data_IF_076466431306
#
_entry.id   IF_076466431306
#
_cell.length_a   1.000
_cell.length_b   1.000
_cell.length_c   1.000
_cell.angle_alpha   90.00
_cell.angle_beta   90.00
_cell.angle_gamma   90.00
#
_symmetry.space_group_name_H-M   'P 1'
#
loop_
_entity.id
_entity.type
_entity.pdbx_description
1 polymer ?
#
# COMPACT_ATOMS: atom_id res chain seq x y z
N UNK A 1 0.13 23.77 17.97
CA UNK A 1 0.96 22.56 17.61
C UNK A 1 0.25 23.13 16.31
N UNK A 2 1.58 23.32 15.52
CA UNK A 2 1.36 23.50 14.10
C UNK A 2 1.91 22.11 13.43
N UNK A 3 1.69 21.65 12.16
CA UNK A 3 1.80 20.24 11.46
C UNK A 3 3.43 20.08 11.54
N UNK A 4 4.28 21.33 11.13
CA UNK A 4 5.50 21.24 11.02
C UNK A 4 6.26 20.86 12.50
N UNK A 5 5.56 21.28 13.68
CA UNK A 5 5.80 21.42 15.30
C UNK A 5 6.08 19.60 15.46
N UNK A 6 4.86 19.41 15.04
CA UNK A 6 4.62 17.76 15.20
C UNK A 6 6.28 16.44 14.18
N UNK A 7 6.16 17.39 13.18
CA UNK A 7 7.06 16.43 12.17
C UNK A 7 8.33 16.06 13.46
N UNK A 8 9.15 17.85 14.14
CA UNK A 8 10.06 18.32 14.93
C UNK A 8 9.93 17.20 16.18
N UNK A 9 8.63 17.13 17.18
CA UNK A 9 8.28 16.47 17.86
C UNK A 9 8.60 14.91 17.65
N UNK A 10 7.92 13.88 17.01
CA UNK A 10 7.89 12.97 16.34
C UNK A 10 9.39 12.00 15.84
N UNK A 11 10.33 13.54 14.99
CA UNK A 11 11.87 13.14 14.85
C UNK A 11 12.34 13.00 15.89
N UNK A 12 12.41 13.68 17.23
CA UNK A 12 13.20 13.69 18.45
C UNK A 12 12.75 12.73 19.43
N UNK A 13 11.56 12.20 18.91
CA UNK A 13 10.93 11.40 20.00
C UNK A 13 11.42 10.00 19.36
N UNK A 14 11.56 9.90 17.88
CA UNK A 14 12.53 8.44 17.83
C UNK A 14 14.30 8.71 17.91
N UNK A 15 14.38 9.46 17.83
CA UNK A 15 16.26 9.63 17.68
C UNK A 15 16.64 9.20 19.17
N UNK A 16 15.87 10.01 20.17
CA UNK A 16 16.21 9.57 21.74
C UNK A 16 15.65 7.99 22.60
N UNK A 17 15.08 7.63 21.61
CA UNK A 17 14.63 6.72 21.90
C UNK A 17 15.11 5.09 21.60
N UNK A 18 16.45 5.27 20.69
CA UNK A 18 17.83 4.12 20.36
C UNK A 18 17.84 2.81 20.84
N UNK A 19 17.34 1.74 20.45
CA UNK A 19 17.65 0.73 20.98
C UNK A 19 16.78 -0.64 21.22
N UNK A 20 16.63 -1.57 22.28
CA UNK A 20 16.14 -2.69 22.35
C UNK A 20 14.99 -2.42 23.46
N UNK A 21 13.60 -2.53 22.63
CA UNK A 21 12.61 -2.21 23.86
C UNK A 21 11.99 -3.75 24.15
N UNK A 22 12.32 -3.59 25.64
CA UNK A 22 12.01 -4.84 26.41
C UNK A 22 10.20 -4.92 26.00
N UNK A 23 9.30 -3.82 26.18
CA UNK A 23 7.97 -4.44 25.52
C UNK A 23 7.39 -4.37 24.08
N UNK A 24 8.98 -4.83 23.39
CA UNK A 24 8.25 -5.40 21.96
C UNK A 24 7.01 -5.85 21.82
N UNK A 25 7.52 -6.97 22.31
CA UNK A 25 6.02 -8.18 22.09
C UNK A 25 4.86 -7.65 22.42
N UNK A 26 4.69 -6.74 23.42
CA UNK A 26 3.81 -6.31 24.64
C UNK A 26 2.93 -5.64 23.35
N UNK A 27 3.40 -4.69 22.55
CA UNK A 27 3.06 -3.21 22.02
C UNK A 27 2.87 -4.40 20.74
N UNK A 28 3.23 -5.21 19.63
CA UNK A 28 3.04 -5.98 18.82
C UNK A 28 1.61 -6.44 19.37
N UNK A 29 1.28 -7.19 20.24
CA UNK A 29 0.24 -7.29 20.72
C UNK A 29 -0.92 -6.54 21.00
N UNK A 30 -0.83 -5.64 21.30
CA UNK A 30 -1.30 -4.44 21.66
C UNK A 30 -2.23 -4.09 20.49
N UNK A 31 -0.84 -3.76 19.40
CA UNK A 31 -1.34 -2.97 18.13
C UNK A 31 -2.52 -4.34 17.08
N UNK A 32 -2.25 -5.90 17.51
CA UNK A 32 -3.12 -6.58 16.68
C UNK A 32 -3.76 -6.35 16.99
N UNK A 33 -4.18 -6.52 19.00
CA UNK A 33 -5.51 -6.25 19.41
C UNK A 33 -6.38 -5.19 19.17
N UNK A 34 -5.92 -4.07 18.84
CA UNK A 34 -6.35 -3.18 18.34
C UNK A 34 -7.19 -3.33 17.10
N UNK A 35 -6.36 -3.82 15.74
CA UNK A 35 -7.17 -4.44 14.83
C UNK A 35 -8.29 -5.65 14.64
N UNK A 36 -7.91 -6.17 15.66
CA UNK A 36 -9.07 -7.47 16.29
C UNK A 36 -8.13 -8.85 16.13
N UNK A 37 -7.21 -8.83 15.84
CA UNK A 37 -6.86 -10.09 15.54
C UNK A 37 -5.43 -10.35 17.24
N UNK A 38 -6.51 -10.33 17.93
CA UNK A 38 -5.18 -10.33 19.49
C UNK A 38 -4.93 -11.79 19.26
N UNK A 39 -4.96 -12.96 19.10
CA UNK A 39 -4.87 -14.33 19.15
C UNK A 39 -3.78 -14.89 17.77
N UNK A 40 -3.30 -13.85 17.52
CA UNK A 40 -1.83 -13.90 16.16
C UNK A 40 -0.50 -14.54 16.59
N UNK A 41 0.27 -15.44 15.68
CA UNK A 41 -0.79 -16.59 14.97
C UNK A 41 -2.20 -17.60 15.46
N UNK A 42 -3.45 -17.42 14.80
CA UNK A 42 -3.59 -18.94 15.17
C UNK A 42 -3.28 -20.08 14.92
N UNK A 43 -3.61 -21.18 15.80
CA UNK A 43 -3.51 -21.96 15.80
C UNK A 43 -4.21 -23.53 16.13
N UNK A 44 -5.51 -23.14 16.51
CA UNK A 44 -6.44 -23.42 16.60
C UNK A 44 -7.49 -23.23 15.65
N UNK A 45 -8.51 -24.40 14.95
CA UNK A 45 -9.72 -23.82 14.02
C UNK A 45 -10.56 -22.92 14.63
N UNK A 46 -10.57 -21.58 13.75
CA UNK A 46 -11.66 -20.97 14.55
C UNK A 46 -13.07 -21.04 13.85
N UNK A 47 -14.15 -20.82 14.58
CA UNK A 47 -15.22 -21.25 13.70
C UNK A 47 -15.80 -19.82 12.89
N UNK A 48 -14.50 -18.73 12.69
CA UNK A 48 -14.96 -17.85 12.08
C UNK A 48 -15.00 -17.77 10.51
N UNK A 49 -15.94 -16.90 9.85
CA UNK A 49 -15.85 -17.47 8.73
C UNK A 49 -14.72 -16.01 7.85
N UNK A 50 -14.41 -15.77 6.51
CA UNK A 50 -13.65 -14.73 6.44
C UNK A 50 -14.08 -13.59 6.55
N UNK A 51 -15.80 -13.68 6.57
CA UNK A 51 -16.20 -12.02 6.19
C UNK A 51 -16.07 -11.49 8.20
N UNK A 52 -16.12 -12.51 8.45
CA UNK A 52 -16.09 -11.94 10.75
C UNK A 52 -14.43 -11.49 11.07
N UNK A 53 -13.58 -12.38 9.61
CA UNK A 53 -11.95 -11.76 9.70
C UNK A 53 -11.93 -10.28 9.10
N UNK A 54 -12.50 -10.39 7.66
CA UNK A 54 -12.66 -9.01 7.30
C UNK A 54 -13.43 -7.44 7.88
N UNK A 55 -14.68 -8.35 8.39
CA UNK A 55 -14.66 -7.03 9.41
C UNK A 55 -14.64 -6.58 10.53
N UNK A 56 -13.25 -7.36 10.71
CA UNK A 56 -12.17 -7.00 12.32
C UNK A 56 -11.19 -6.51 11.76
N UNK A 57 -10.43 -6.42 10.34
CA UNK A 57 -9.13 -6.17 10.24
C UNK A 57 -9.48 -5.27 9.29
N UNK A 58 -10.43 -4.92 8.38
CA UNK A 58 -10.02 -4.01 7.18
C UNK A 58 -10.20 -5.34 6.06
N UNK A 59 -10.40 -3.90 4.45
CA UNK A 59 -10.37 -5.11 3.43
C UNK A 59 -8.63 -4.74 3.00
N UNK A 60 -8.14 -3.76 3.39
CA UNK A 60 -6.95 -3.74 3.47
C UNK A 60 -5.87 -4.87 4.67
N UNK A 61 -4.87 -5.46 3.92
CA UNK A 61 -3.93 -5.55 2.72
C UNK A 61 -4.81 -6.21 1.23
N UNK A 62 -5.68 -6.94 1.05
CA UNK A 62 -6.03 -7.19 -0.05
C UNK A 62 -6.96 -6.69 -0.96
N UNK A 63 -7.81 -5.41 -0.27
CA UNK A 63 -8.29 -4.62 -1.63
C UNK A 63 -8.22 -2.65 -0.72
N UNK A 64 -7.60 -2.56 -1.74
CA UNK A 64 -7.48 -0.76 -1.04
C UNK A 64 -9.23 -0.07 -1.51
N UNK A 65 -8.96 0.94 -0.89
CA UNK A 65 -10.34 1.89 -0.55
C UNK A 65 -9.91 3.19 -0.45
N UNK A 66 -10.38 3.92 -1.57
CA UNK A 66 -9.54 5.45 -1.54
C UNK A 66 -10.71 6.36 -1.83
N UNK A 67 -10.05 7.64 -1.41
CA UNK A 67 -11.82 8.58 -2.11
C UNK A 67 -11.13 9.12 -3.18
N UNK A 68 -11.10 9.60 -3.95
CA UNK A 68 -10.20 10.30 -5.56
C UNK A 68 -11.37 10.45 -6.37
N UNK A 69 -10.90 11.56 -7.47
CA UNK A 69 -11.25 11.94 -8.38
C UNK A 69 -10.71 10.37 -9.37
N UNK A 70 -12.04 10.41 -10.45
CA UNK A 70 -11.79 9.53 -11.28
C UNK A 70 -12.21 9.22 -12.32
N UNK A 71 -11.74 8.83 -13.50
CA UNK A 71 -11.77 9.04 -15.40
C UNK A 71 -13.14 9.47 -15.36
N UNK A 72 -14.19 8.67 -14.92
CA UNK A 72 -15.72 8.48 -14.91
C UNK A 72 -16.21 9.45 -14.07
N UNK A 73 -15.64 10.32 -12.92
CA UNK A 73 -16.08 11.31 -12.12
C UNK A 73 -15.01 12.85 -11.94
N UNK A 74 -14.58 13.34 -12.96
CA UNK A 74 -13.58 14.47 -12.73
C UNK A 74 -13.69 15.42 -11.93
N UNK A 75 -15.29 15.95 -11.36
CA UNK A 75 -15.71 16.98 -10.40
C UNK A 75 -16.29 16.54 -9.16
N UNK A 76 -15.85 14.77 -9.05
CA UNK A 76 -16.32 14.74 -7.61
C UNK A 76 -15.10 13.77 -7.09
N UNK A 77 -14.79 13.60 -6.38
CA UNK A 77 -14.31 12.43 -5.24
C UNK A 77 -15.52 11.45 -5.32
N UNK A 78 -15.12 10.25 -5.62
CA UNK A 78 -15.87 9.01 -5.52
C UNK A 78 -15.16 7.84 -4.50
N UNK A 79 -15.82 6.73 -3.94
CA UNK A 79 -15.45 6.00 -3.34
C UNK A 79 -14.53 4.66 -4.67
N UNK A 80 -12.99 4.58 -4.25
CA UNK A 80 -12.34 3.82 -4.95
C UNK A 80 -12.20 2.33 -4.39
N UNK A 81 -12.48 1.17 -4.85
CA UNK A 81 -11.84 0.62 -4.46
C UNK A 81 -11.29 -0.41 -5.59
N UNK A 82 -9.91 -0.97 -5.68
CA UNK A 82 -9.19 -1.58 -6.22
C UNK A 82 -8.31 -2.81 -5.29
N UNK A 83 -7.64 -3.75 -6.02
CA UNK A 83 -6.96 -4.88 -5.63
C UNK A 83 -5.21 -4.37 -5.09
N UNK A 84 -4.86 -4.34 -3.57
CA UNK A 84 -4.12 -3.89 -3.21
C UNK A 84 -2.52 -4.68 -2.81
N UNK A 85 -3.32 -6.27 -2.97
CA UNK A 85 -2.02 -7.47 -2.54
C UNK A 85 -0.62 -6.99 -2.55
N UNK A 86 0.03 -6.28 -1.41
CA UNK A 86 1.38 -6.47 -1.13
C UNK A 86 1.81 -7.32 -1.07
N UNK A 87 2.80 -7.22 -1.67
CA UNK A 87 4.07 -8.72 -1.43
C UNK A 87 5.26 -7.71 -1.22
N UNK A 88 5.96 -8.98 -0.38
CA UNK A 88 7.17 -8.63 0.36
C UNK A 88 8.39 -9.14 -1.00
N UNK A 89 7.96 -9.95 -1.15
CA UNK A 89 8.97 -10.42 -2.60
C UNK A 89 8.20 -9.84 -3.79
N UNK A 90 9.15 -9.76 -4.64
CA UNK A 90 9.05 -9.13 -6.11
C UNK A 90 8.89 -10.67 -7.02
N UNK A 91 7.45 -11.36 -6.33
CA UNK A 91 7.50 -13.08 -7.29
C UNK A 91 6.88 -12.43 -8.31
N UNK A 92 6.32 -11.48 -9.23
CA UNK A 92 6.10 -11.07 -10.42
C UNK A 92 7.34 -11.22 -11.03
N UNK A 93 8.51 -10.30 -10.97
CA UNK A 93 9.65 -10.11 -11.22
C UNK A 93 10.32 -11.52 -11.57
N UNK A 94 10.14 -12.22 -10.70
CA UNK A 94 10.84 -13.22 -10.81
C UNK A 94 11.53 -14.50 -12.17
N UNK A 95 10.18 -14.20 -13.19
CA UNK A 95 9.67 -15.44 -13.97
C UNK A 95 10.36 -14.45 -15.33
N UNK A 96 10.96 -13.01 -14.61
CA UNK A 96 10.75 -12.44 -16.53
C UNK A 96 12.53 -11.65 -16.01
N UNK A 97 12.88 -11.61 -14.92
CA UNK A 97 14.50 -10.76 -14.83
C UNK A 97 15.44 -11.39 -14.56
N UNK A 98 15.77 -13.14 -15.09
CA UNK A 98 16.59 -14.06 -15.08
C UNK A 98 17.36 -14.32 -12.95
N UNK A 99 16.64 -14.11 -12.79
CA UNK A 99 17.18 -14.75 -11.34
C UNK A 99 16.89 -16.43 -10.75
N UNK A 100 17.81 -16.78 -10.58
CA UNK A 100 18.25 -18.56 -10.84
C UNK A 100 17.24 -19.32 -9.93
N UNK A 101 16.86 -20.64 -10.33
CA UNK A 101 15.82 -21.13 -9.24
C UNK A 101 16.56 -20.83 -7.52
N UNK A 102 18.09 -21.33 -7.84
CA UNK A 102 18.55 -21.13 -6.69
C UNK A 102 18.63 -19.83 -5.44
N UNK A 103 18.43 -19.14 -6.53
CA UNK A 103 18.60 -17.72 -5.79
C UNK A 103 17.10 -17.04 -4.94
N UNK A 104 16.22 -17.69 -5.71
CA UNK A 104 14.46 -17.64 -5.78
C UNK A 104 14.28 -18.36 -3.79
N UNK A 105 15.00 -19.74 -4.61
CA UNK A 105 14.69 -20.98 -3.15
C UNK A 105 15.40 -19.83 -1.94
N UNK A 106 16.71 -19.65 -2.01
CA UNK A 106 17.62 -18.93 -0.96
C UNK A 106 16.44 -17.62 -0.23
N UNK A 107 15.60 -16.62 -0.95
CA UNK A 107 14.90 -16.14 -0.76
C UNK A 107 14.11 -16.07 -0.17
N UNK A 108 12.98 -17.31 -0.47
CA UNK A 108 12.17 -17.88 0.25
C UNK A 108 12.22 -18.25 1.75
N UNK A 109 13.42 -19.30 1.26
CA UNK A 109 13.85 -19.63 2.88
C UNK A 109 14.07 -18.60 3.60
N UNK A 110 15.04 -17.41 3.51
CA UNK A 110 15.14 -16.29 4.11
C UNK A 110 13.82 -15.44 5.13
N UNK A 111 12.77 -15.63 3.57
CA UNK A 111 11.68 -14.84 4.08
C UNK A 111 10.75 -15.90 5.01
N UNK A 112 10.32 -16.96 4.99
CA UNK A 112 9.61 -17.86 5.77
C UNK A 112 10.64 -18.15 7.46
N UNK A 113 12.13 -18.06 7.44
CA UNK A 113 12.63 -17.65 7.99
C UNK A 113 12.56 -16.43 9.33
N UNK A 114 12.48 -15.05 8.18
CA UNK A 114 12.01 -14.05 9.03
C UNK A 114 10.81 -14.04 9.55
N UNK A 115 9.66 -14.46 9.04
CA UNK A 115 8.18 -14.58 9.35
C UNK A 115 8.12 -15.40 10.75
N UNK A 116 8.68 -16.70 10.94
CA UNK A 116 9.15 -17.62 12.14
C UNK A 116 9.59 -16.71 13.22
N UNK A 117 11.04 -16.28 12.95
CA UNK A 117 11.44 -15.15 13.73
C UNK A 117 10.47 -14.25 14.71
N UNK A 118 9.81 -13.59 13.88
CA UNK A 118 8.42 -12.64 14.43
C UNK A 118 7.93 -13.43 15.22
N UNK A 119 7.11 -14.75 14.48
CA UNK A 119 6.46 -15.50 15.43
C UNK A 119 6.88 -15.28 16.84
N UNK A 120 8.51 -16.13 16.94
CA UNK A 120 8.91 -16.58 18.30
C UNK A 120 8.56 -15.63 19.21
N UNK A 121 9.66 -14.09 18.61
CA UNK A 121 9.63 -13.37 19.28
C UNK A 121 8.33 -12.56 19.93
N UNK A 122 7.57 -12.61 19.05
CA UNK A 122 5.90 -12.43 19.78
C UNK A 122 5.28 -13.53 20.80
N UNK A 123 5.56 -14.65 20.06
CA UNK A 123 5.13 -16.05 21.15
C UNK A 123 6.30 -16.93 21.04
N UNK A 124 7.26 -16.70 22.08
CA UNK A 124 8.15 -17.67 22.06
C UNK A 124 8.27 -18.93 22.23
N UNK A 125 7.06 -19.61 22.61
CA UNK A 125 6.90 -21.43 23.21
C UNK A 125 5.74 -21.62 21.54
N UNK A 126 5.52 -21.14 20.70
CA UNK A 126 4.30 -20.83 19.86
C UNK A 126 5.13 -22.33 18.89
N UNK A 127 4.25 -23.60 19.01
CA UNK A 127 4.11 -24.78 18.34
C UNK A 127 4.23 -24.57 16.92
N UNK A 128 4.83 -24.99 15.38
CA UNK A 128 4.04 -25.28 14.35
C UNK A 128 4.69 -23.93 13.82
N UNK A 129 5.64 -22.96 14.51
CA UNK A 129 5.99 -21.45 13.92
C UNK A 129 6.43 -21.80 12.54
N UNK A 130 7.33 -22.72 11.97
CA UNK A 130 8.15 -22.74 10.57
C UNK A 130 7.20 -23.10 9.77
N UNK A 131 5.10 -23.93 9.63
CA UNK A 131 4.15 -24.46 9.07
C UNK A 131 3.87 -23.06 8.80
N UNK A 132 3.48 -22.15 10.23
CA UNK A 132 2.69 -21.15 9.78
C UNK A 132 3.18 -20.26 8.80
N UNK A 133 4.50 -20.13 9.09
CA UNK A 133 5.40 -18.76 8.32
C UNK A 133 5.51 -19.80 6.46
N UNK A 134 5.40 -21.04 6.30
CA UNK A 134 5.25 -21.51 4.98
C UNK A 134 3.96 -21.39 4.73
N UNK A 135 2.55 -21.45 5.33
CA UNK A 135 1.37 -21.68 4.55
C UNK A 135 1.05 -19.60 4.73
N UNK A 136 1.76 -18.79 5.42
CA UNK A 136 1.33 -17.28 5.26
C UNK A 136 2.30 -16.78 3.65
N UNK A 137 3.71 -17.20 3.63
CA UNK A 137 4.29 -17.38 2.64
C UNK A 137 3.88 -17.53 0.79
N UNK A 138 2.71 -19.26 1.24
CA UNK A 138 2.76 -19.70 0.30
C UNK A 138 1.48 -19.22 -0.14
N UNK A 139 0.43 -18.35 0.27
CA UNK A 139 -0.70 -17.79 0.55
C UNK A 139 -0.41 -16.13 -0.51
N UNK A 140 0.52 -15.84 0.33
CA UNK A 140 1.24 -14.28 -0.64
C UNK A 140 1.92 -14.63 -2.41
N UNK A 141 2.81 -15.81 -2.16
CA UNK A 141 2.98 -16.27 -3.81
C UNK A 141 1.40 -16.29 -4.34
N UNK A 142 0.40 -17.07 -3.65
CA UNK A 142 -0.96 -16.92 -4.41
C UNK A 142 -1.42 -16.33 -5.23
N UNK A 143 -1.04 -15.12 -4.18
CA UNK A 143 -2.33 -14.24 -4.21
C UNK A 143 -1.30 -13.19 -5.60
N UNK A 144 0.05 -13.00 -5.51
CA UNK A 144 1.51 -12.48 -6.31
C UNK A 144 0.89 -13.07 -7.90
N UNK A 145 0.69 -14.65 -8.01
CA UNK A 145 -0.18 -15.08 -9.18
C UNK A 145 -1.09 -14.28 -9.75
N UNK A 146 -1.68 -14.20 -9.24
CA UNK A 146 -3.12 -13.53 -9.47
C UNK A 146 -3.25 -11.69 -10.17
N UNK A 147 -2.10 -11.17 -9.22
CA UNK A 147 -1.92 -9.85 -9.68
C UNK A 147 -0.85 -10.51 -11.29
N UNK A 148 0.40 -10.95 -10.89
CA UNK A 148 1.07 -11.39 -12.43
C UNK A 148 -0.45 -11.52 -13.81
N UNK A 149 -1.04 -12.65 -13.52
CA UNK A 149 -1.99 -12.93 -14.50
C UNK A 149 -3.05 -11.71 -14.90
N UNK A 150 -2.94 -10.82 -13.89
CA UNK A 150 -3.55 -9.45 -14.44
C UNK A 150 -3.00 -8.48 -15.36
N UNK A 151 -1.76 -8.28 -14.88
CA UNK A 151 -0.60 -7.12 -15.60
C UNK A 151 -0.94 -7.50 -16.98
N UNK A 152 -0.91 -8.87 -17.30
CA UNK A 152 -0.62 -9.33 -18.69
C UNK A 152 -1.72 -9.04 -19.46
N UNK A 153 -3.05 -9.00 -18.84
CA UNK A 153 -4.36 -8.64 -19.52
C UNK A 153 -5.22 -7.52 -19.76
N UNK A 154 -4.07 -6.38 -19.51
CA UNK A 154 -4.46 -5.11 -19.63
C UNK A 154 -3.88 -4.28 -20.85
N UNK A 155 -4.68 -5.30 -22.37
CA UNK A 155 -4.50 -4.69 -23.54
C UNK A 155 -5.85 -4.09 -23.98
N UNK A 156 -6.65 -3.60 -23.05
CA UNK A 156 -8.10 -3.45 -23.58
C UNK A 156 -8.90 -2.23 -22.32
N UNK A 157 -9.60 -1.42 -23.13
CA UNK A 157 -10.37 -0.58 -22.49
C UNK A 157 -11.21 -1.36 -21.45
N UNK A 158 -11.07 -1.90 -20.57
CA UNK A 158 -11.99 -2.31 -19.79
C UNK A 158 -12.77 -1.01 -18.96
N UNK A 159 -14.38 -1.11 -18.72
CA UNK A 159 -14.62 -0.07 -18.35
C UNK A 159 -14.96 -0.06 -16.96
N UNK A 160 -14.29 0.87 -16.12
CA UNK A 160 -14.40 0.30 -14.78
C UNK A 160 -15.36 0.76 -13.91
N UNK A 161 -16.51 -0.04 -13.89
CA UNK A 161 -18.18 -0.09 -13.54
C UNK A 161 -18.10 0.92 -12.60
N UNK A 162 -18.63 2.28 -12.26
CA UNK A 162 -18.95 2.99 -10.99
C UNK A 162 -20.42 3.29 -11.01
N UNK A 163 -20.61 2.79 -9.78
CA UNK A 163 -22.64 1.86 -9.84
C UNK A 163 -22.96 2.24 -8.27
N UNK A 164 -23.68 2.31 -7.80
CA UNK A 164 -24.12 2.40 -6.19
C UNK A 164 -23.70 1.14 -5.82
N UNK A 165 -23.33 1.45 -4.35
CA UNK A 165 -22.35 0.05 -4.07
C UNK A 165 -23.65 -0.59 -3.49
N UNK A 166 -25.04 -0.70 -2.86
CA UNK A 166 -26.04 -1.38 -3.07
C UNK A 166 -25.85 -2.76 -4.26
N UNK A 167 -25.85 -2.06 -5.52
CA UNK A 167 -25.51 -2.48 -6.37
C UNK A 167 -24.51 -3.20 -7.10
N UNK A 168 -23.30 -2.85 -6.96
CA UNK A 168 -22.07 -3.37 -6.90
C UNK A 168 -21.75 -5.27 -6.33
N UNK A 169 -22.50 -5.83 -5.04
CA UNK A 169 -22.56 -6.60 -4.87
C UNK A 169 -22.76 -7.53 -5.78
N UNK A 170 -23.66 -7.16 -7.13
CA UNK A 170 -23.64 -7.94 -8.18
C UNK A 170 -22.93 -8.35 -8.93
N UNK A 171 -22.30 -6.98 -8.98
CA UNK A 171 -20.49 -7.75 -9.96
C UNK A 171 -19.20 -8.03 -9.27
N UNK A 172 -19.54 -8.47 -8.11
CA UNK A 172 -18.47 -8.83 -7.02
C UNK A 172 -18.71 -10.40 -6.73
N UNK A 173 -17.60 -11.06 -7.10
CA UNK A 173 -17.88 -12.32 -7.24
C UNK A 173 -18.30 -13.25 -5.61
N UNK A 174 -19.21 -13.91 -6.00
CA UNK A 174 -19.91 -14.43 -5.12
C UNK A 174 -20.83 -13.93 -4.00
N UNK A 175 -21.06 -12.77 -4.76
CA UNK A 175 -22.39 -11.84 -4.10
C UNK A 175 -21.65 -10.87 -3.19
N UNK A 176 -19.97 -10.69 -2.99
CA UNK A 176 -19.30 -10.30 -2.13
C UNK A 176 -20.11 -9.09 -1.31
N UNK A 177 -20.05 -9.42 0.07
CA UNK A 177 -21.17 -7.90 0.77
C UNK A 177 -20.59 -6.65 0.72
N UNK A 178 -19.71 -6.11 -0.30
CA UNK A 178 -19.04 -4.77 0.37
C UNK A 178 -19.84 -3.81 0.59
N UNK A 179 -20.85 -3.19 1.00
CA UNK A 179 -21.51 -2.09 1.09
C UNK A 179 -21.58 -2.65 2.67
N UNK A 180 -21.85 -3.92 3.40
CA UNK A 180 -21.74 -4.40 4.88
C UNK A 180 -20.34 -4.23 5.42
N UNK A 181 -19.72 -4.52 4.53
CA UNK A 181 -17.80 -4.28 4.97
C UNK A 181 -17.64 -3.34 5.34
N UNK A 182 -18.12 -1.77 3.66
CA UNK A 182 -17.38 -1.07 4.06
C UNK A 182 -18.17 0.24 5.12
N UNK A 183 -19.96 -0.10 5.41
CA UNK A 183 -20.27 0.73 6.21
C UNK A 183 -19.96 0.09 7.71
N UNK A 184 -19.45 -0.78 7.76
CA UNK A 184 -18.90 -1.49 9.10
C UNK A 184 -17.67 -0.56 9.65
N UNK A 185 -16.57 -0.83 8.80
CA UNK A 185 -15.02 0.26 8.93
C UNK A 185 -15.41 1.52 8.65
N UNK A 186 -16.24 2.41 7.67
CA UNK A 186 -16.60 3.73 8.16
C UNK A 186 -17.55 4.29 9.17
N UNK A 187 -18.29 3.20 9.69
CA UNK A 187 -19.09 3.41 11.09
C UNK A 187 -18.09 3.47 12.33
N UNK A 188 -16.66 3.14 12.45
CA UNK A 188 -15.64 3.36 12.90
C UNK A 188 -15.09 4.61 13.46
N UNK A 189 -15.23 5.31 12.69
CA UNK A 189 -14.68 7.13 12.32
C UNK A 189 -16.33 7.90 12.28
N UNK A 190 -17.45 7.06 12.96
CA UNK A 190 -18.46 8.62 12.80
C UNK A 190 -19.10 8.59 11.76
N UNK A 191 -18.97 7.89 10.55
CA UNK A 191 -19.37 8.43 8.80
C UNK A 191 -19.98 6.90 8.69
N UNK A 192 -21.52 7.92 8.43
CA UNK A 192 -22.29 6.73 7.65
C UNK A 192 -22.63 6.76 6.04
N UNK A 193 -22.21 5.44 5.88
CA UNK A 193 -22.35 5.24 4.29
C UNK A 193 -23.69 4.79 3.45
N UNK A 194 -24.03 5.73 2.64
CA UNK A 194 -25.42 5.35 1.76
C UNK A 194 -25.23 4.47 0.89
N UNK A 195 -26.53 3.53 0.61
CA UNK A 195 -26.46 2.50 -0.14
C UNK A 195 -26.72 2.84 -1.41
N UNK A 196 -26.75 4.19 -1.84
CA UNK A 196 -26.96 5.27 -2.64
C UNK A 196 -25.57 5.61 -3.14
N UNK A 197 -24.40 6.09 -2.67
CA UNK A 197 -23.08 6.63 -2.55
C UNK A 197 -22.49 5.44 -4.17
N UNK A 198 -22.09 6.31 -4.59
CA UNK A 198 -21.01 5.63 -5.93
C UNK A 198 -19.83 4.93 -5.72
N UNK A 199 -19.89 4.13 -6.12
CA UNK A 199 -18.20 3.27 -5.91
C UNK A 199 -18.14 2.65 -7.40
N UNK A 200 -16.14 3.39 -7.72
CA UNK A 200 -15.64 2.87 -8.53
C UNK A 200 -15.34 1.42 -7.64
N UNK A 201 -15.15 0.46 -8.90
CA UNK A 201 -14.16 -0.72 -8.60
C UNK A 201 -13.31 -0.47 -9.99
N UNK A 202 -11.96 -0.12 -9.68
CA UNK A 202 -10.55 -0.26 -10.74
C UNK A 202 -10.72 -1.68 -11.11
N UNK A 203 -10.48 -1.96 -12.07
CA UNK A 203 -10.27 -3.54 -12.40
C UNK A 203 -10.72 -4.79 -11.49
N UNK A 204 -12.18 -4.27 -11.79
CA UNK A 204 -12.94 -5.26 -11.17
C UNK A 204 -12.76 -7.06 -11.16
N UNK A 205 -12.32 -7.30 -12.58
CA UNK A 205 -12.20 -8.52 -12.54
C UNK A 205 -10.72 -8.83 -11.77
N UNK A 206 -9.76 -8.13 -11.57
CA UNK A 206 -8.61 -9.09 -10.48
C UNK A 206 -9.43 -8.46 -8.83
N UNK A 207 -9.91 -7.67 -8.96
CA UNK A 207 -10.84 -7.61 -7.61
C UNK A 207 -11.99 -8.86 -7.50
N UNK A 208 -12.17 -9.69 -8.15
CA UNK A 208 -12.84 -10.29 -8.85
C UNK A 208 -12.09 -11.79 -7.65
N UNK A 209 -10.90 -12.08 -8.62
CA UNK A 209 -9.95 -13.10 -8.91
C UNK A 209 -9.96 -13.29 -7.11
N UNK A 210 -9.31 -12.45 -6.76
CA UNK A 210 -8.74 -11.98 -4.89
C UNK A 210 -9.84 -12.32 -4.04
N UNK A 211 -11.15 -12.09 -4.11
CA UNK A 211 -12.32 -11.88 -3.34
C UNK A 211 -12.89 -14.14 -3.85
N UNK A 212 -12.61 -14.60 -4.99
CA UNK A 212 -12.61 -15.33 -5.07
C UNK A 212 -11.61 -16.39 -4.41
N UNK A 213 -10.59 -16.04 -4.05
CA UNK A 213 -9.39 -16.85 -3.35
C UNK A 213 -9.61 -16.89 -1.67
N UNK A 214 -9.99 -15.38 -1.38
CA UNK A 214 -10.11 -15.10 0.03
C UNK A 214 -11.50 -15.80 0.37
N UNK A 215 -12.42 -15.51 -0.42
CA UNK A 215 -13.69 -16.84 -0.03
C UNK A 215 -13.40 -18.12 0.03
N UNK A 216 -12.21 -18.70 -0.39
CA UNK A 216 -11.84 -20.45 -0.64
C UNK A 216 -10.72 -20.57 0.32
N UNK A 217 -10.37 -19.50 1.09
CA UNK A 217 -8.88 -19.28 2.00
C UNK A 217 -9.30 -20.07 2.99
N UNK A 218 -8.83 -20.91 4.08
CA UNK A 218 -8.95 -20.60 5.49
C UNK A 218 -8.83 -19.90 5.99
N UNK A 219 -9.95 -19.90 7.27
CA UNK A 219 -10.06 -18.51 8.09
C UNK A 219 -8.70 -18.36 8.95
N UNK A 220 -8.38 -19.23 8.99
CA UNK A 220 -7.20 -19.39 10.41
C UNK A 220 -6.07 -18.51 9.53
N UNK A 221 -5.90 -19.64 8.27
CA UNK A 221 -4.56 -18.97 7.14
C UNK A 221 -4.76 -17.37 6.68
N UNK A 222 -6.10 -16.93 6.10
CA UNK A 222 -6.78 -15.96 6.17
C UNK A 222 -6.21 -14.78 7.55
N UNK A 223 -6.39 -15.02 8.47
CA UNK A 223 -6.37 -14.02 9.62
C UNK A 223 -4.65 -13.53 10.08
N UNK A 224 -4.11 -14.79 9.72
CA UNK A 224 -2.33 -14.96 10.43
C UNK A 224 -1.88 -13.97 8.70
N UNK A 225 -2.37 -14.37 7.31
CA UNK A 225 -1.79 -13.53 6.81
C UNK A 225 -1.85 -12.00 7.12
N UNK A 226 -3.51 -12.04 7.12
CA UNK A 226 -3.90 -10.15 7.98
C UNK A 226 -3.06 -9.81 8.86
N UNK A 227 -2.91 -10.56 9.69
CA UNK A 227 -1.41 -10.04 10.83
C UNK A 227 -0.53 -9.94 10.44
N UNK A 228 0.08 -10.92 9.45
CA UNK A 228 1.61 -10.70 9.27
C UNK A 228 1.52 -9.40 8.87
N UNK A 229 1.05 -9.19 7.27
CA UNK A 229 0.71 -7.49 6.67
C UNK A 229 0.76 -6.60 7.67
N UNK A 230 -0.02 -6.59 8.77
CA UNK A 230 -0.22 -5.65 10.09
C UNK A 230 1.49 -5.56 10.07
N UNK A 231 1.76 -6.47 10.68
CA UNK A 231 2.96 -6.58 11.28
C UNK A 231 4.01 -5.73 10.31
N UNK A 232 4.02 -6.24 9.02
CA UNK A 232 4.83 -6.09 8.35
C UNK A 232 4.74 -4.11 8.06
N UNK A 233 3.80 -3.78 8.18
CA UNK A 233 3.23 -1.94 8.00
C UNK A 233 3.94 -1.57 9.07
N UNK A 234 3.84 -2.19 10.36
CA UNK A 234 4.58 -1.37 12.09
C UNK A 234 5.87 -1.85 11.47
N UNK A 235 6.54 -3.17 10.96
CA UNK A 235 7.92 -2.78 10.72
C UNK A 235 8.74 -1.55 10.13
N UNK A 236 7.78 -0.98 9.55
CA UNK A 236 8.57 0.43 8.83
C UNK A 236 8.60 1.59 9.63
N UNK A 237 8.30 1.75 10.72
CA UNK A 237 8.30 2.52 11.74
C UNK A 237 8.68 1.94 13.21
N UNK A 238 9.19 0.38 13.35
CA UNK A 238 9.36 0.25 14.39
C UNK A 238 10.86 -0.03 14.74
N UNK A 239 11.55 0.07 15.82
CA UNK A 239 13.01 -0.15 16.40
C UNK A 239 13.24 -1.71 16.30
N UNK A 240 14.22 -2.06 17.65
CA UNK A 240 14.44 -3.36 18.48
C UNK A 240 14.38 -4.50 17.52
N UNK A 241 13.65 -5.13 18.07
CA UNK A 241 14.48 -6.93 17.23
C UNK A 241 13.76 -7.26 16.03
N UNK A 242 12.42 -6.69 15.89
CA UNK A 242 11.55 -6.83 14.74
C UNK A 242 12.34 -6.19 13.95
N UNK A 243 12.58 -4.79 13.82
CA UNK A 243 13.75 -4.53 12.63
C UNK A 243 14.86 -5.14 12.57
N UNK A 244 15.71 -5.41 13.45
CA UNK A 244 16.92 -6.44 13.33
C UNK A 244 16.55 -7.42 12.37
N UNK A 245 15.11 -8.02 12.77
CA UNK A 245 14.30 -9.45 11.59
C UNK A 245 14.34 -8.70 10.46
N UNK A 246 13.88 -8.05 9.95
CA UNK A 246 14.24 -7.39 8.84
C UNK A 246 15.22 -7.06 8.12
N UNK A 247 16.20 -6.27 8.66
CA UNK A 247 17.59 -6.08 8.18
C UNK A 247 18.37 -7.52 8.07
N UNK A 248 18.26 -8.61 8.94
CA UNK A 248 18.50 -9.47 8.75
C UNK A 248 18.13 -9.92 6.95
N UNK A 249 16.72 -10.37 7.08
CA UNK A 249 15.97 -10.96 6.04
C UNK A 249 16.75 -10.33 4.80
N UNK A 250 16.77 -8.88 4.30
CA UNK A 250 16.99 -8.30 3.54
C UNK A 250 18.49 -8.62 3.13
N UNK A 251 19.45 -8.72 4.11
CA UNK A 251 20.86 -9.26 3.87
C UNK A 251 20.89 -10.80 3.34
N UNK A 252 20.29 -11.45 3.72
CA UNK A 252 20.19 -13.26 3.41
C UNK A 252 19.39 -13.08 2.12
N UNK A 253 18.30 -12.21 1.90
CA UNK A 253 16.85 -12.37 0.23
C UNK A 253 18.36 -11.65 -0.88
N UNK A 254 19.40 -10.87 -0.02
CA UNK A 254 20.46 -9.68 -1.33
C UNK A 254 19.39 -9.09 -1.70
N UNK A 255 18.53 -8.38 -0.72
CA UNK A 255 18.08 -7.37 -1.41
C UNK A 255 18.52 -5.84 -1.20
N UNK A 256 19.58 -5.49 -0.33
CA UNK A 256 19.95 -4.80 0.32
C UNK A 256 21.18 -4.44 -1.06
N UNK A 257 21.43 -3.51 -1.72
CA UNK A 257 22.88 -2.83 -2.08
C UNK A 257 22.70 -1.37 -1.24
N UNK A 258 21.56 -0.94 -0.67
CA UNK A 258 21.75 0.29 0.00
C UNK A 258 23.22 0.10 1.06
N UNK A 259 23.26 0.93 1.49
CA UNK A 259 24.31 1.60 2.41
C UNK A 259 23.84 1.81 3.81
N UNK A 260 24.32 1.23 5.26
CA UNK A 260 23.93 1.36 6.29
C UNK A 260 23.29 2.20 7.18
N UNK A 261 21.96 3.24 6.70
CA UNK A 261 21.58 4.24 7.19
C UNK A 261 22.14 4.32 8.76
N UNK A 262 22.18 5.96 9.45
CA UNK A 262 22.49 5.94 10.50
C UNK A 262 21.26 5.68 11.61
N UNK A 263 20.82 6.10 12.72
CA UNK A 263 20.05 6.00 13.09
C UNK A 263 18.70 7.57 12.85
N UNK A 264 19.77 8.33 12.54
CA UNK A 264 18.88 9.50 12.47
C UNK A 264 18.37 9.84 11.34
N UNK A 265 18.53 8.83 10.50
CA UNK A 265 18.33 9.06 8.90
C UNK A 265 17.18 7.72 9.23
N UNK A 266 16.89 6.66 9.86
CA UNK A 266 16.26 5.62 10.04
C UNK A 266 14.87 6.10 10.16
N UNK A 267 15.05 7.32 11.57
CA UNK A 267 13.89 8.21 12.06
C UNK A 267 13.63 8.75 10.72
N UNK A 268 14.25 9.59 10.18
CA UNK A 268 13.63 10.31 9.10
C UNK A 268 12.89 9.78 7.69
N UNK A 269 13.09 8.32 7.49
CA UNK A 269 12.60 7.84 6.45
C UNK A 269 11.32 6.73 7.31
N UNK A 270 11.07 6.57 8.26
CA UNK A 270 9.88 5.99 9.16
C UNK A 270 9.03 7.31 9.10
N UNK A 271 9.29 8.49 9.11
CA UNK A 271 8.41 9.50 9.14
C UNK A 271 7.91 10.38 8.05
N UNK A 272 8.54 10.38 7.03
CA UNK A 272 8.77 11.07 5.72
C UNK A 272 9.22 10.88 4.96
N UNK A 273 8.12 9.51 4.46
CA UNK A 273 7.74 8.81 2.93
C UNK A 273 6.28 9.07 2.01
N UNK A 274 6.68 9.40 1.15
CA UNK A 274 5.39 10.05 0.73
C UNK A 274 3.72 9.15 0.61
N UNK A 275 3.72 8.46 1.52
CA UNK A 275 2.65 7.63 2.10
C UNK A 275 2.34 8.19 3.36
N UNK A 276 3.03 9.10 4.60
CA UNK A 276 3.33 9.51 5.61
C UNK A 276 2.58 10.64 5.45
N UNK A 277 1.67 10.97 6.60
CA UNK A 277 0.99 12.14 6.86
C UNK A 277 1.82 13.40 7.09
N UNK A 278 3.18 12.84 7.50
CA UNK A 278 4.34 13.92 8.21
C UNK A 278 5.24 14.12 6.91
N UNK A 279 4.63 13.32 5.43
CA UNK A 279 5.85 14.65 4.15
C UNK A 279 5.21 15.78 4.16
N UNK A 280 4.19 16.09 3.94
CA UNK A 280 3.86 17.53 3.60
C UNK A 280 4.65 18.56 4.68
N UNK A 281 4.43 18.11 5.84
CA UNK A 281 4.87 19.18 6.72
C UNK A 281 6.48 19.49 6.88
N UNK A 282 7.11 17.90 7.05
CA UNK A 282 8.94 17.99 6.85
C UNK A 282 9.22 18.66 5.49
N UNK A 283 8.41 18.48 4.12
CA UNK A 283 9.16 19.24 2.78
C UNK A 283 8.46 20.43 2.95
N UNK A 284 7.30 21.25 3.84
CA UNK A 284 7.46 22.80 3.91
C UNK A 284 8.94 22.98 4.70
N UNK A 285 9.12 22.45 6.27
CA UNK A 285 10.39 22.90 6.45
C UNK A 285 11.78 22.97 5.47
N UNK A 286 11.55 21.56 4.78
CA UNK A 286 12.80 21.59 3.76
C UNK A 286 12.72 22.71 2.64
N UNK A 287 11.89 23.05 2.08
CA UNK A 287 11.42 23.92 1.23
C UNK A 287 11.12 25.47 1.49
N UNK A 288 11.09 25.79 2.94
CA UNK A 288 11.22 27.37 3.49
C UNK A 288 12.42 27.40 4.09
N UNK A 289 13.54 26.26 4.32
CA UNK A 289 15.34 26.72 4.15
C UNK A 289 15.81 26.50 2.95
N UNK A 290 15.69 25.61 2.28
CA UNK A 290 16.45 25.24 0.83
C UNK A 290 15.45 25.43 -0.56
N UNK A 291 14.55 26.60 -0.47
CA UNK A 291 14.00 26.63 -1.80
C UNK A 291 13.70 28.10 -1.61
N UNK A 292 13.87 29.23 -1.56
CA UNK A 292 14.42 30.50 -1.52
C UNK A 292 13.03 31.15 -2.42
N UNK A 293 12.22 31.94 -2.56
CA UNK A 293 11.57 32.83 -3.59
C UNK A 293 12.17 32.81 -5.12
N UNK A 294 13.27 33.07 -5.17
CA UNK A 294 14.03 33.41 -6.23
C UNK A 294 14.22 32.12 -7.00
N UNK A 295 14.80 30.98 -6.30
CA UNK A 295 14.64 29.94 -7.10
C UNK A 295 13.02 29.40 -7.52
N UNK A 296 12.03 29.36 -6.52
CA UNK A 296 10.78 29.30 -7.59
C UNK A 296 10.32 29.72 -8.73
N UNK A 297 10.88 31.68 -8.58
CA UNK A 297 10.80 32.29 -10.21
C UNK A 297 11.35 31.60 -11.14
N UNK A 298 13.06 31.38 -10.96
CA UNK A 298 13.72 30.80 -11.87
C UNK A 298 13.31 29.27 -12.54
N UNK A 299 12.53 28.21 -11.35
CA UNK A 299 11.78 26.88 -11.87
C UNK A 299 10.81 27.64 -12.71
N UNK A 300 10.12 28.42 -12.37
CA UNK A 300 8.55 28.44 -13.40
C UNK A 300 8.90 28.86 -14.46
N UNK A 301 10.10 29.89 -14.82
CA UNK A 301 11.00 30.25 -15.74
C UNK A 301 11.13 29.32 -16.70
N UNK A 302 11.92 28.44 -16.27
CA UNK A 302 12.37 27.01 -16.92
C UNK A 302 11.03 26.40 -17.20
N UNK A 303 10.57 26.21 -16.21
CA UNK A 303 9.01 25.58 -16.93
C UNK A 303 8.06 26.07 -18.32
N UNK A 304 8.21 27.77 -18.19
CA UNK A 304 7.73 28.81 -19.39
C UNK A 304 8.45 28.62 -20.41
N UNK A 305 9.41 28.12 -20.51
CA UNK A 305 10.40 27.68 -21.58
C UNK A 305 10.46 26.54 -22.51
N UNK A 306 10.10 25.23 -21.40
CA UNK A 306 9.66 24.23 -21.16
C UNK A 306 8.15 23.93 -22.18
N UNK A 307 7.26 24.29 -21.81
CA UNK A 307 5.81 24.54 -22.39
C UNK A 307 5.66 25.06 -23.08
N UNK A 308 6.64 27.01 -23.60
CA UNK A 308 6.67 27.23 -24.78
C UNK A 308 7.08 26.39 -26.25
N UNK A 309 8.64 25.37 -25.51
CA UNK A 309 9.09 24.64 -26.68
C UNK A 309 7.82 23.40 -27.44
N UNK A 310 7.65 22.83 -26.12
CA UNK A 310 6.45 21.77 -26.65
C UNK A 310 5.13 22.74 -27.32
N UNK A 311 4.77 23.23 -27.06
CA UNK A 311 3.60 24.24 -28.06
C UNK A 311 4.08 24.62 -29.14
N UNK A 312 5.49 24.74 -29.70
CA UNK A 312 5.89 24.81 -30.66
C UNK A 312 6.04 23.44 -31.70
N UNK A 313 6.52 22.23 -30.41
CA UNK A 313 6.74 21.15 -31.35
C UNK A 313 4.97 20.67 -32.14
N UNK A 314 4.04 21.44 -31.09
CA UNK A 314 2.46 20.47 -31.29
C UNK A 314 2.41 21.51 -32.54
N UNK A 315 2.46 23.08 -32.57
CA UNK A 315 2.58 23.10 -33.81
C UNK A 315 2.77 23.12 -34.97
N UNK A 316 4.18 22.73 -35.12
CA UNK A 316 5.13 22.12 -36.43
C UNK A 316 4.93 20.83 -36.35
N UNK A 317 4.53 20.02 -36.04
CA UNK A 317 4.43 18.67 -36.41
C UNK A 317 3.63 18.52 -37.60
N UNK A 318 3.95 17.02 -38.52
CA UNK A 318 3.31 17.32 -39.77
C UNK A 318 2.12 15.66 -39.82
N UNK A 319 2.47 15.01 -38.38
CA UNK A 319 1.39 13.72 -37.97
C UNK A 319 0.25 13.87 -37.41
N UNK A 320 -0.28 15.28 -36.52
CA UNK A 320 -1.58 15.41 -35.93
C UNK A 320 -1.99 16.10 -36.93
N UNK A 321 -3.69 16.25 -37.17
CA UNK A 321 -4.54 16.57 -37.87
C UNK A 321 -4.80 17.65 -37.07
N UNK A 322 -5.11 19.15 -37.40
CA UNK A 322 -6.00 20.30 -36.90
C UNK A 322 -6.33 20.04 -35.46
N UNK A 323 -7.17 18.93 -35.44
CA UNK A 323 -8.09 19.39 -34.62
C UNK A 323 -7.77 18.06 -33.50
N UNK A 324 -6.89 17.51 -33.26
CA UNK A 324 -5.75 16.63 -32.12
C UNK A 324 -4.79 17.94 -32.11
N UNK A 325 -4.17 18.90 -32.57
CA UNK A 325 -3.64 19.90 -32.56
C UNK A 325 -3.90 20.64 -31.49
N UNK A 326 -5.29 21.02 -32.28
CA UNK A 326 -5.85 22.26 -31.13
C UNK A 326 -6.30 21.21 -29.60
N UNK A 327 -6.86 20.12 -29.33
CA UNK A 327 -6.80 19.86 -28.38
C UNK A 327 -5.68 19.40 -27.53
N UNK A 328 -4.51 19.28 -28.07
CA UNK A 328 -3.40 19.62 -27.66
C UNK A 328 -2.97 20.37 -26.92
N UNK A 329 -2.70 21.66 -27.26
CA UNK A 329 -2.73 22.83 -27.20
C UNK A 329 -3.66 23.10 -26.02
N UNK A 330 -5.16 23.23 -26.04
CA UNK A 330 -5.73 23.29 -24.91
C UNK A 330 -5.67 22.63 -23.74
N UNK A 331 -5.17 21.10 -24.26
CA UNK A 331 -4.69 20.67 -22.75
C UNK A 331 -3.66 21.27 -22.15
N UNK A 332 -2.45 21.60 -22.69
CA UNK A 332 -0.98 22.17 -22.34
C UNK A 332 -1.73 23.59 -21.84
N UNK A 333 -2.43 24.08 -22.41
CA UNK A 333 -3.00 25.50 -21.32
C UNK A 333 -3.88 25.19 -20.21
N UNK A 334 -4.32 24.11 -20.27
CA UNK A 334 -4.81 23.74 -19.11
C UNK A 334 -4.56 23.27 -17.93
N UNK A 335 -3.10 22.72 -18.39
CA UNK A 335 -1.40 22.20 -17.79
C UNK A 335 -1.56 23.00 -17.17
N UNK A 336 -1.25 24.43 -17.48
CA UNK A 336 -0.74 25.38 -17.20
C UNK A 336 -0.62 25.84 -15.38
N UNK A 337 0.83 26.01 -14.90
CA UNK A 337 0.43 26.29 -13.56
C UNK A 337 -0.57 27.11 -12.48
N UNK A 338 -1.14 27.71 -13.75
CA UNK A 338 -2.24 28.56 -13.12
C UNK A 338 -3.39 27.96 -12.24
N UNK A 339 -3.15 26.55 -11.70
CA UNK A 339 -3.98 26.53 -11.06
C UNK A 339 -2.62 26.14 -9.51
N UNK A 340 -1.59 26.40 -9.62
CA UNK A 340 -0.55 26.28 -8.12
C UNK A 340 -0.01 28.12 -7.86
N UNK A 341 -0.55 28.89 -8.54
CA UNK A 341 -0.39 30.14 -8.03
C UNK A 341 -1.73 30.30 -7.28
#
# INVERSE_FOLDING_TARGET
LQAADMVKIAYNSCIQNRGLYKKEPVVIKSLLKGHGIHSWPLVRTSSSNYLSILNSTGLYPLLNVEVKRTKSSWTRNTLVVSAASPHVLPWTDWQGHGISKKKRDNIKKAYRKFIKNVILLVHPKRPNAETIAANIMNFEESLAKLDEMWFKRIAGFWTEPTLEIKDMQKYLSRKFPLFLLLSNQFKRVNVTLRSNQLVTVENRYHVNAILECIQKTDSNLLQNYMGWMLILDYIKTAGGRLQEHWQTFKKEANFSLEDEKEWKELCLDALVTEETTMYAPAAYLYLEKYFPPDEKKRAFLMVSFIVGALADLIENNNWMDRKAMVKALARLKRGEIQNWL
#
